data_IF_179956660548
#
_entry.id   IF_179956660548
#
_cell.length_a   1.000
_cell.length_b   1.000
_cell.length_c   1.000
_cell.angle_alpha   90.00
_cell.angle_beta   90.00
_cell.angle_gamma   90.00
#
_symmetry.space_group_name_H-M   'P 1'
#
loop_
_entity.id
_entity.type
_entity.pdbx_description
1 polymer ?
#
# COMPACT_ATOMS: atom_id res chain seq x y z
N UNK A 1 -0.22 -31.39 16.52
CA UNK A 1 0.45 -29.95 15.31
C UNK A 1 1.03 -30.68 14.13
N UNK A 2 0.79 -30.71 12.95
CA UNK A 2 2.10 -30.88 11.92
C UNK A 2 2.80 -29.82 11.82
N UNK A 3 4.18 -29.84 11.69
CA UNK A 3 5.37 -28.88 11.32
C UNK A 3 5.57 -28.74 10.08
N UNK A 4 5.06 -27.44 9.93
CA UNK A 4 5.39 -26.75 8.25
C UNK A 4 6.14 -26.33 8.57
N UNK A 5 7.71 -26.69 7.46
CA UNK A 5 8.87 -26.04 7.53
C UNK A 5 8.54 -25.20 6.07
N UNK A 6 9.26 -24.25 5.65
CA UNK A 6 9.43 -23.50 4.88
C UNK A 6 11.00 -22.88 4.83
N UNK A 7 11.14 -23.05 3.27
CA UNK A 7 12.76 -22.50 3.30
C UNK A 7 12.40 -21.09 2.28
N UNK A 8 13.26 -20.12 2.47
CA UNK A 8 13.38 -19.01 1.50
C UNK A 8 13.66 -19.02 0.63
N UNK A 9 13.26 -19.31 -0.40
CA UNK A 9 13.89 -19.63 -2.01
C UNK A 9 14.48 -17.98 -2.78
N UNK A 10 13.79 -16.79 -2.95
CA UNK A 10 14.15 -15.64 -3.03
C UNK A 10 13.48 -14.63 -2.87
N UNK A 11 13.65 -13.34 -2.94
CA UNK A 11 13.29 -12.14 -2.52
C UNK A 11 13.04 -10.90 -3.39
N UNK A 12 11.87 -10.40 -3.62
CA UNK A 12 12.31 -9.04 -4.69
C UNK A 12 11.55 -8.01 -3.84
N UNK A 13 12.65 -6.91 -4.10
CA UNK A 13 11.22 -5.50 -3.30
C UNK A 13 10.05 -5.24 -4.36
N UNK A 14 9.11 -5.00 -3.79
CA UNK A 14 8.03 -4.76 -4.61
C UNK A 14 7.56 -3.08 -4.51
N UNK A 15 6.67 -2.25 -5.25
CA UNK A 15 6.83 -0.97 -4.95
C UNK A 15 5.27 -0.80 -3.45
N UNK A 16 5.30 -0.49 -3.05
CA UNK A 16 4.02 -0.33 -1.71
C UNK A 16 2.38 0.04 -2.42
N UNK A 17 2.36 0.46 -3.26
CA UNK A 17 0.88 0.37 -4.21
C UNK A 17 0.80 -1.17 -4.30
N UNK A 18 1.81 -1.48 -5.62
CA UNK A 18 1.87 -3.17 -5.34
C UNK A 18 1.30 -4.59 -4.61
N UNK A 19 2.32 -3.70 -3.28
CA UNK A 19 1.77 -4.66 -1.93
C UNK A 19 0.76 -4.24 -1.26
N UNK A 20 0.21 -3.01 -1.40
CA UNK A 20 -1.21 -2.68 -1.11
C UNK A 20 -1.96 -3.81 -1.57
N UNK A 21 -2.29 -3.35 -3.12
CA UNK A 21 -2.92 -3.99 -4.13
C UNK A 21 -2.96 -6.16 -3.70
N UNK A 22 -1.91 -6.78 -3.77
CA UNK A 22 -1.58 -7.70 -3.50
C UNK A 22 -2.38 -8.20 -1.90
N UNK A 23 -2.38 -7.62 -0.86
CA UNK A 23 -2.86 -8.01 0.44
C UNK A 23 -4.02 -7.64 -0.11
N UNK A 24 -4.82 -6.57 -0.26
CA UNK A 24 -6.59 -6.92 -0.28
C UNK A 24 -6.94 -7.44 -1.32
N UNK A 25 -5.99 -8.21 -2.39
CA UNK A 25 -6.40 -9.20 -3.27
C UNK A 25 -6.43 -10.44 -2.07
N UNK A 26 -5.43 -10.63 -1.25
CA UNK A 26 -5.52 -11.93 -0.51
C UNK A 26 -6.39 -11.98 0.83
N UNK A 27 -6.78 -10.67 0.91
CA UNK A 27 -7.71 -10.45 2.46
C UNK A 27 -9.30 -10.91 1.68
N UNK A 28 -9.72 -10.42 0.30
CA UNK A 28 -11.03 -10.73 -0.05
C UNK A 28 -11.12 -12.67 -0.60
N UNK A 29 -10.42 -12.53 -0.62
CA UNK A 29 -10.43 -14.65 -0.98
C UNK A 29 -11.05 -15.65 -0.06
N UNK A 30 -11.79 -16.09 0.04
CA UNK A 30 -12.27 -16.72 0.69
C UNK A 30 -11.49 -18.23 1.05
N UNK A 31 -9.85 -18.14 2.23
CA UNK A 31 -8.97 -19.25 2.59
C UNK A 31 -8.98 -19.83 3.35
N UNK A 32 -10.29 -19.86 3.88
CA UNK A 32 -10.37 -21.04 5.40
C UNK A 32 -9.62 -20.51 6.83
N UNK A 33 -9.54 -19.30 6.56
CA UNK A 33 -8.97 -18.99 7.96
C UNK A 33 -9.40 -18.68 8.98
N UNK A 34 -9.06 -18.73 10.05
CA UNK A 34 -10.05 -18.24 11.05
C UNK A 34 -10.42 -16.94 11.74
N UNK A 35 -11.26 -16.53 12.42
CA UNK A 35 -11.49 -15.07 12.07
C UNK A 35 -11.10 -13.87 12.39
N UNK A 36 -9.45 -14.65 13.27
CA UNK A 36 -8.64 -13.57 14.11
C UNK A 36 -7.80 -13.34 13.06
N UNK A 37 -7.71 -14.50 12.17
CA UNK A 37 -6.48 -14.20 10.75
C UNK A 37 -7.10 -13.47 10.00
N UNK A 38 -8.34 -13.40 9.45
CA UNK A 38 -9.33 -13.05 8.35
C UNK A 38 -9.26 -11.10 9.06
N UNK A 39 -9.42 -11.01 10.43
CA UNK A 39 -9.72 -9.76 11.03
C UNK A 39 -8.26 -9.15 10.74
N UNK A 40 -7.11 -10.13 10.96
CA UNK A 40 -5.74 -9.43 10.96
C UNK A 40 -5.56 -9.16 9.25
N UNK A 41 -5.91 -9.79 8.46
CA UNK A 41 -5.59 -9.73 7.09
C UNK A 41 -6.00 -8.24 6.71
N UNK A 42 -8.00 -8.23 7.25
CA UNK A 42 -8.42 -6.95 6.92
C UNK A 42 -7.71 -5.56 7.17
N UNK A 43 -7.48 -5.64 8.51
CA UNK A 43 -6.68 -4.47 8.83
C UNK A 43 -5.31 -3.60 8.58
N UNK A 44 -4.45 -5.10 8.10
CA UNK A 44 -3.33 -4.94 7.16
C UNK A 44 -3.69 -4.51 6.19
N UNK A 45 -4.45 -4.91 5.02
CA UNK A 45 -4.86 -4.20 3.58
C UNK A 45 -5.47 -2.51 3.91
N UNK A 46 -5.67 -2.51 4.63
CA UNK A 46 -6.40 -1.14 5.11
C UNK A 46 -5.23 -0.36 5.28
N UNK A 47 -4.25 -0.93 6.39
CA UNK A 47 -3.18 0.00 7.12
C UNK A 47 -2.06 0.23 5.57
N UNK A 48 -2.08 -0.58 4.53
CA UNK A 48 -1.22 -0.57 3.75
C UNK A 48 -1.94 0.50 2.30
N UNK A 49 -3.52 0.33 1.95
CA UNK A 49 -4.09 1.05 1.48
C UNK A 49 -4.03 2.94 2.40
N UNK A 50 -3.82 3.04 3.45
CA UNK A 50 -3.85 4.65 3.98
C UNK A 50 -2.61 4.89 3.58
N UNK A 51 -1.36 3.87 3.71
CA UNK A 51 -0.06 4.56 3.39
C UNK A 51 0.08 4.93 2.18
N UNK A 52 -0.52 4.26 0.60
CA UNK A 52 -0.60 4.74 -0.68
C UNK A 52 -1.21 5.99 -0.66
N UNK A 53 -2.47 6.42 -0.09
CA UNK A 53 -3.10 7.66 -0.40
C UNK A 53 -2.39 8.57 0.59
N UNK A 54 -1.63 8.81 1.25
CA UNK A 54 -0.90 9.97 2.48
C UNK A 54 0.27 10.39 1.50
N UNK A 55 0.80 9.33 0.30
CA UNK A 55 1.77 9.34 -0.26
C UNK A 55 1.17 9.95 -1.92
N UNK A 56 0.37 9.64 -1.45
CA UNK A 56 -0.62 10.41 -2.99
C UNK A 56 -1.01 11.94 -2.93
N UNK A 57 -1.75 11.83 -1.66
CA UNK A 57 -2.02 13.51 -1.11
C UNK A 57 -0.97 14.34 -1.23
N UNK A 58 0.39 13.95 -0.35
CA UNK A 58 1.37 14.23 -0.82
C UNK A 58 1.99 15.35 -2.08
N UNK A 59 1.97 13.84 -2.99
CA UNK A 59 2.38 14.44 -4.28
C UNK A 59 1.95 15.31 -4.92
N UNK A 60 0.04 15.37 -5.01
CA UNK A 60 -0.50 16.59 -5.13
C UNK A 60 -0.41 17.64 -4.34
N UNK A 61 -0.04 17.84 -3.04
CA UNK A 61 0.40 19.30 -2.62
C UNK A 61 1.70 19.46 -2.73
N UNK A 62 2.48 18.65 -3.36
CA UNK A 62 3.51 19.17 -4.25
C UNK A 62 3.62 19.93 -5.51
N UNK A 63 3.11 19.54 -5.97
CA UNK A 63 2.46 19.73 -8.01
C UNK A 63 1.82 21.21 -7.30
N UNK A 64 1.04 21.26 -6.52
CA UNK A 64 0.10 22.57 -6.59
C UNK A 64 0.70 23.58 -5.84
N UNK A 65 2.52 22.96 -5.43
CA UNK A 65 3.41 24.53 -4.92
C UNK A 65 4.25 25.01 -6.20
N UNK A 66 4.37 23.94 -6.96
CA UNK A 66 5.21 24.42 -8.80
C UNK A 66 4.75 24.99 -9.17
N UNK A 67 2.91 24.62 -9.69
CA UNK A 67 1.86 26.15 -10.55
C UNK A 67 1.76 26.85 -9.95
N UNK A 68 2.14 27.40 -8.70
CA UNK A 68 1.51 28.63 -8.25
C UNK A 68 3.14 29.71 -8.14
N UNK A 69 4.01 29.20 -8.22
CA UNK A 69 5.63 29.24 -8.52
C UNK A 69 5.57 29.75 -9.74
N UNK A 70 5.22 29.24 -10.90
CA UNK A 70 5.79 29.26 -12.66
C UNK A 70 4.57 30.51 -13.08
N UNK A 71 3.68 30.89 -12.15
CA UNK A 71 2.30 31.82 -12.31
C UNK A 71 2.98 33.37 -11.84
N UNK A 72 3.94 33.03 -11.28
CA UNK A 72 4.36 34.34 -10.66
C UNK A 72 5.85 34.92 -11.35
N UNK A 73 6.61 34.15 -12.23
CA UNK A 73 7.39 34.86 -12.72
C UNK A 73 6.73 35.59 -14.23
N UNK A 74 5.78 34.86 -14.58
CA UNK A 74 5.25 35.49 -15.95
C UNK A 74 5.14 36.88 -15.55
N UNK A 75 4.88 37.41 -14.77
CA UNK A 75 4.20 38.69 -14.46
C UNK A 75 5.18 40.05 -13.93
N UNK A 76 6.60 40.00 -14.24
CA UNK A 76 7.56 40.63 -14.17
C UNK A 76 8.64 41.06 -15.36
#
# INVERSE_FOLDING_TARGET
>A
MRKISGQLISTKPVTLSRAAKLISRFAAVENGSSATVSLYLKRTADAFNNSVQTKEEEKKKKKRKTDDFDLKEEQQ
#
